data_IF_809606834957
#
_entry.id   IF_809606834957
#
_cell.length_a   1.000
_cell.length_b   1.000
_cell.length_c   1.000
_cell.angle_alpha   90.00
_cell.angle_beta   90.00
_cell.angle_gamma   90.00
#
_symmetry.space_group_name_H-M   'P 1'
#
loop_
_entity.id
_entity.type
_entity.pdbx_description
1 polymer ?
#
# COMPACT_ATOMS: atom_id res chain seq x y z
N UNK A 1 36.78 17.59 7.26
CA UNK A 1 36.61 16.35 8.73
C UNK A 1 35.78 16.87 10.18
N UNK A 2 36.37 18.58 10.50
CA UNK A 2 35.90 18.84 11.48
C UNK A 2 34.27 19.12 11.62
N UNK A 3 33.85 19.58 10.75
CA UNK A 3 32.37 19.69 10.04
C UNK A 3 31.55 18.23 10.09
N UNK A 4 31.84 17.59 10.08
CA UNK A 4 30.96 15.84 9.99
C UNK A 4 30.79 15.32 11.56
N UNK A 5 32.08 15.85 12.31
CA UNK A 5 32.19 15.22 13.82
C UNK A 5 31.17 16.20 14.63
N UNK A 6 30.81 17.36 14.60
CA UNK A 6 30.13 18.47 15.12
C UNK A 6 28.33 17.69 14.97
N UNK A 7 28.46 17.77 13.48
CA UNK A 7 26.86 17.03 12.76
C UNK A 7 26.80 15.74 13.88
N UNK A 8 27.67 14.51 14.21
CA UNK A 8 27.39 13.38 14.91
C UNK A 8 27.14 13.73 16.42
N UNK A 9 28.04 15.00 16.65
CA UNK A 9 27.93 14.91 18.42
C UNK A 9 26.44 15.66 18.24
N UNK A 10 25.97 16.44 17.35
CA UNK A 10 24.69 16.86 17.89
C UNK A 10 23.43 15.69 17.46
N UNK A 11 23.70 15.00 17.14
CA UNK A 11 22.75 13.56 16.78
C UNK A 11 23.00 12.73 18.21
N UNK A 12 24.41 12.53 18.81
CA UNK A 12 24.18 12.25 19.92
C UNK A 12 23.42 12.54 20.93
N UNK A 13 23.60 13.90 21.42
CA UNK A 13 23.03 14.62 22.11
C UNK A 13 21.35 14.81 22.06
N UNK A 14 20.78 14.73 20.82
CA UNK A 14 19.26 14.86 20.34
C UNK A 14 18.94 13.23 20.47
N UNK A 15 19.49 12.23 20.65
CA UNK A 15 19.14 10.78 20.68
C UNK A 15 19.66 10.89 22.04
N UNK A 16 19.93 11.29 23.34
CA UNK A 16 20.43 11.61 24.80
C UNK A 16 19.12 12.45 25.15
N UNK A 17 18.64 13.13 24.70
CA UNK A 17 17.73 14.12 24.96
C UNK A 17 16.05 13.44 24.84
N UNK A 18 16.00 12.43 23.95
CA UNK A 18 14.84 11.83 23.30
C UNK A 18 15.09 10.65 24.32
N UNK A 19 16.23 10.09 25.45
CA UNK A 19 16.44 8.99 26.45
C UNK A 19 16.31 9.55 27.82
N UNK A 20 16.33 11.08 27.90
CA UNK A 20 16.13 11.48 28.73
C UNK A 20 14.35 11.64 29.46
N UNK A 21 13.66 12.06 28.05
CA UNK A 21 12.19 11.50 27.71
C UNK A 21 11.68 10.70 28.03
N UNK A 22 12.55 9.33 28.25
CA UNK A 22 12.25 7.90 27.92
C UNK A 22 13.66 7.35 28.42
N UNK A 23 13.42 7.15 29.83
CA UNK A 23 14.31 6.36 30.31
C UNK A 23 14.77 4.61 29.87
N UNK A 24 15.89 5.08 29.49
CA UNK A 24 16.31 3.42 29.28
C UNK A 24 16.45 2.00 29.77
N UNK A 25 14.96 2.13 31.07
CA UNK A 25 14.63 0.99 31.64
C UNK A 25 13.24 -0.09 31.30
N UNK A 26 13.13 1.26 30.17
CA UNK A 26 11.51 0.91 30.17
C UNK A 26 10.94 0.57 28.35
N UNK A 27 11.72 -0.08 27.51
CA UNK A 27 11.33 -1.07 26.34
C UNK A 27 9.98 -1.59 26.01
N UNK A 28 9.21 -2.11 27.57
CA UNK A 28 7.59 -1.90 27.28
C UNK A 28 7.37 -1.15 26.07
N UNK A 29 7.34 -0.29 25.88
CA UNK A 29 6.30 0.26 25.71
C UNK A 29 6.24 0.37 24.18
N UNK A 30 6.94 0.13 23.39
CA UNK A 30 6.81 -0.60 21.57
C UNK A 30 6.71 -1.81 22.02
N UNK A 31 6.94 -3.13 22.81
CA UNK A 31 6.02 -4.27 22.85
C UNK A 31 4.75 -3.85 23.00
N UNK A 32 4.56 -3.49 23.81
CA UNK A 32 3.04 -3.07 24.56
C UNK A 32 2.25 -2.85 23.26
N UNK A 33 2.75 -1.69 22.22
CA UNK A 33 1.94 -1.26 21.39
C UNK A 33 2.03 -1.90 20.44
N UNK A 34 2.91 -2.62 19.89
CA UNK A 34 2.88 -3.67 18.63
C UNK A 34 1.88 -4.71 19.19
N UNK A 35 1.84 -5.38 20.73
CA UNK A 35 1.10 -6.02 20.99
C UNK A 35 -0.60 -5.86 20.89
N UNK A 36 -0.94 -4.07 21.61
CA UNK A 36 -2.27 -3.72 20.90
C UNK A 36 -2.57 -3.83 19.59
N UNK A 37 -1.46 -3.04 18.80
CA UNK A 37 -1.72 -3.54 17.44
C UNK A 37 -2.07 -4.55 17.06
N UNK A 38 -1.50 -5.59 17.28
CA UNK A 38 -1.54 -6.92 16.63
C UNK A 38 -2.74 -8.01 17.13
N UNK A 39 -3.34 -7.31 18.51
CA UNK A 39 -4.54 -8.20 19.24
C UNK A 39 -5.85 -6.98 18.23
N UNK A 40 -5.91 -5.81 17.99
CA UNK A 40 -7.01 -5.21 17.21
C UNK A 40 -6.95 -5.54 15.57
N UNK A 41 -5.87 -5.94 15.19
CA UNK A 41 -5.99 -6.50 13.88
C UNK A 41 -6.43 -8.12 13.71
N UNK A 42 -5.98 -8.90 15.09
CA UNK A 42 -6.57 -10.32 14.87
C UNK A 42 -8.20 -10.31 15.06
N UNK A 43 -8.35 -9.23 16.07
CA UNK A 43 -10.04 -9.09 16.32
C UNK A 43 -10.46 -8.52 14.94
N UNK A 44 -10.11 -7.61 14.21
CA UNK A 44 -10.85 -6.94 12.92
C UNK A 44 -11.22 -8.62 12.00
N UNK A 45 -9.72 -9.01 11.94
CA UNK A 45 -10.12 -10.32 11.14
C UNK A 45 -10.81 -11.89 11.21
N UNK A 46 -10.60 -11.76 12.40
CA UNK A 46 -12.17 -12.79 13.16
C UNK A 46 -13.34 -11.85 13.09
N UNK A 47 -14.06 -11.08 13.10
CA UNK A 47 -14.88 -9.86 13.32
C UNK A 47 -15.35 -10.30 11.75
N UNK A 48 -14.19 -9.96 10.56
CA UNK A 48 -14.78 -9.95 9.53
C UNK A 48 -14.90 -11.16 8.60
N UNK A 49 -13.95 -12.13 9.33
CA UNK A 49 -13.94 -13.45 8.65
C UNK A 49 -16.04 -13.87 9.27
N UNK A 50 -16.43 -13.84 10.86
CA UNK A 50 -17.52 -14.09 10.82
C UNK A 50 -18.37 -13.12 10.04
N UNK A 51 -18.65 -12.52 10.27
CA UNK A 51 -19.16 -11.49 9.14
C UNK A 51 -19.30 -11.72 7.79
N UNK A 52 -18.11 -12.18 7.08
CA UNK A 52 -18.00 -12.95 5.99
C UNK A 52 -19.49 -14.12 5.79
N UNK A 53 -18.90 -14.64 6.68
CA UNK A 53 -19.65 -16.77 7.19
C UNK A 53 -21.39 -16.13 7.00
N UNK A 54 -21.33 -14.85 7.76
CA UNK A 54 -23.25 -14.57 8.15
C UNK A 54 -23.55 -14.16 7.07
N UNK A 55 -22.51 -13.30 6.59
CA UNK A 55 -23.44 -12.63 5.05
C UNK A 55 -24.12 -13.17 3.94
N UNK A 56 -25.24 -13.19 3.61
CA UNK A 56 -26.11 -13.91 2.59
C UNK A 56 -24.98 -13.05 0.99
N UNK A 57 -24.10 -12.32 1.07
CA UNK A 57 -23.43 -11.51 0.21
C UNK A 57 -21.85 -12.59 0.35
N UNK A 58 -21.77 -13.19 0.73
CA UNK A 58 -19.85 -13.97 1.54
C UNK A 58 -19.27 -14.19 -0.17
N UNK A 59 -20.35 -14.68 -1.32
CA UNK A 59 -19.78 -15.01 -2.38
C UNK A 59 -19.76 -13.59 -3.21
N UNK A 60 -20.22 -12.93 -2.96
CA UNK A 60 -20.07 -11.50 -4.04
C UNK A 60 -18.60 -10.78 -4.75
N UNK A 61 -17.91 -11.18 -5.52
CA UNK A 61 -17.20 -10.98 -6.23
C UNK A 61 -17.34 -9.80 -7.00
N UNK A 62 -15.96 -8.58 -7.41
CA UNK A 62 -15.64 -7.82 -7.94
C UNK A 62 -15.20 -8.09 -9.14
N UNK A 63 -16.28 -7.86 -10.58
CA UNK A 63 -15.95 -8.60 -11.35
C UNK A 63 -14.61 -7.44 -12.34
N UNK A 64 -13.58 -7.82 -12.35
CA UNK A 64 -12.46 -6.73 -13.31
C UNK A 64 -12.44 -7.28 -14.32
N UNK A 65 -12.74 -5.83 -15.15
CA UNK A 65 -12.67 -5.52 -16.52
C UNK A 65 -11.79 -5.05 -17.41
N UNK A 66 -11.30 -5.80 -18.63
CA UNK A 66 -10.22 -5.37 -19.82
C UNK A 66 -10.82 -5.21 -20.83
N UNK A 67 -10.63 -3.39 -21.02
CA UNK A 67 -10.92 -2.59 -22.06
C UNK A 67 -10.09 -2.38 -23.65
N UNK A 68 -10.20 -3.02 -24.34
CA UNK A 68 -9.42 -3.30 -25.19
C UNK A 68 -10.04 -2.69 -26.63
N UNK A 69 -9.55 -2.57 -27.50
CA UNK A 69 -10.31 -1.62 -28.88
C UNK A 69 -9.41 -2.25 -30.36
N UNK A 70 -9.95 -4.06 -30.57
CA UNK A 70 -9.32 -4.76 -31.80
C UNK A 70 -10.00 -3.94 -33.57
N UNK A 71 -8.48 -4.06 -34.20
CA UNK A 71 -8.92 -3.63 -35.61
C UNK A 71 -10.08 -5.16 -36.01
N UNK A 72 -11.38 -4.08 -36.56
CA UNK A 72 -12.10 -5.48 -36.86
C UNK A 72 -12.16 -5.09 -38.69
N UNK A 73 -12.29 -5.87 -39.41
CA UNK A 73 -13.26 -5.43 -41.18
C UNK A 73 -14.66 -4.96 -40.53
N UNK A 74 -15.23 -3.78 -41.55
CA UNK A 74 -16.77 -3.17 -41.18
C UNK A 74 -17.74 -4.26 -41.93
N UNK A 75 -18.92 -4.54 -40.58
CA UNK A 75 -19.87 -5.47 -41.21
C UNK A 75 -21.00 -4.78 -42.29
N UNK A 76 -20.74 -5.46 -43.37
CA UNK A 76 -21.79 -4.50 -44.42
C UNK A 76 -20.83 -2.93 -44.73
N UNK A 77 -19.92 -2.55 -44.87
CA UNK A 77 -19.26 -1.42 -44.91
C UNK A 77 -19.74 -0.51 -43.86
N UNK A 78 -19.92 -1.21 -42.62
CA UNK A 78 -20.78 -0.37 -41.82
C UNK A 78 -19.63 -0.65 -40.19
N UNK A 79 -19.06 0.29 -38.85
CA UNK A 79 -18.66 -0.04 -37.84
C UNK A 79 -19.58 -0.49 -36.91
N UNK A 80 -19.57 -1.19 -36.09
CA UNK A 80 -20.37 -1.80 -34.93
C UNK A 80 -20.74 -0.42 -34.17
N UNK A 81 -22.04 0.27 -33.53
CA UNK A 81 -22.08 0.87 -32.84
C UNK A 81 -20.84 0.95 -31.85
N UNK A 82 -20.85 2.58 -31.76
CA UNK A 82 -19.66 2.83 -30.79
C UNK A 82 -18.25 3.02 -31.44
N UNK A 83 -18.07 1.84 -32.48
CA UNK A 83 -16.55 2.01 -33.18
C UNK A 83 -16.38 3.08 -34.20
N UNK A 84 -15.18 3.26 -33.77
CA UNK A 84 -14.37 4.33 -35.17
C UNK A 84 -13.64 3.97 -36.20
N UNK A 85 -14.38 4.33 -37.44
CA UNK A 85 -13.57 3.62 -38.86
C UNK A 85 -12.09 4.40 -39.06
N UNK A 86 -11.30 3.46 -39.15
CA UNK A 86 -10.07 4.40 -39.95
C UNK A 86 -9.57 3.97 -41.06
N UNK A 87 -10.13 3.33 -41.80
CA UNK A 87 -9.96 3.02 -42.82
C UNK A 87 -11.35 2.90 -43.72
N UNK A 88 -11.59 2.43 -44.97
CA UNK A 88 -12.18 1.22 -45.60
C UNK A 88 -12.32 0.20 -45.35
N UNK A 89 -11.21 -0.56 -44.47
CA UNK A 89 -11.23 -1.97 -44.74
C UNK A 89 -11.24 -2.44 -42.65
N UNK A 90 -11.32 -1.16 -41.99
CA UNK A 90 -11.09 -1.32 -41.01
C UNK A 90 -11.46 -0.81 -40.26
N UNK A 91 -11.87 -1.11 -39.08
CA UNK A 91 -13.03 -0.50 -38.18
C UNK A 91 -12.15 -0.84 -36.57
N UNK A 92 -11.91 0.00 -35.64
CA UNK A 92 -11.58 0.09 -34.14
C UNK A 92 -12.48 0.04 -33.10
N UNK A 93 -12.96 -1.39 -32.67
CA UNK A 93 -14.00 -1.73 -31.79
C UNK A 93 -13.62 -2.08 -30.11
N UNK A 94 -14.44 -1.30 -29.74
CA UNK A 94 -14.36 -0.80 -28.43
C UNK A 94 -14.95 -2.05 -27.87
N UNK A 95 -14.22 -3.11 -27.03
CA UNK A 95 -14.75 -4.53 -26.26
C UNK A 95 -14.13 -4.39 -24.93
N UNK A 96 -14.85 -4.95 -23.45
CA UNK A 96 -15.10 -4.91 -22.25
C UNK A 96 -15.09 -6.32 -22.05
N UNK A 97 -14.34 -7.13 -21.42
CA UNK A 97 -14.24 -8.03 -21.51
C UNK A 97 -14.19 -8.47 -19.81
N UNK A 98 -14.68 -9.72 -18.98
CA UNK A 98 -14.40 -9.59 -17.59
C UNK A 98 -13.55 -10.50 -17.33
N UNK A 99 -11.88 -10.28 -16.64
CA UNK A 99 -10.78 -10.98 -16.61
C UNK A 99 -10.58 -11.53 -15.52
N UNK A 100 -10.80 -10.92 -14.25
CA UNK A 100 -10.61 -11.70 -13.23
C UNK A 100 -11.41 -11.55 -11.86
N UNK A 101 -11.63 -11.94 -11.01
CA UNK A 101 -12.37 -11.39 -9.54
C UNK A 101 -11.54 -11.25 -8.78
N UNK A 102 -11.91 -10.23 -7.68
CA UNK A 102 -11.54 -10.22 -6.41
C UNK A 102 -12.56 -9.66 -5.86
N UNK A 103 -12.73 -10.26 -4.22
CA UNK A 103 -13.19 -10.15 -3.23
C UNK A 103 -13.14 -8.89 -2.33
N UNK A 104 -13.87 -8.21 -1.92
CA UNK A 104 -13.53 -6.94 -1.07
C UNK A 104 -13.51 -8.08 0.56
N UNK A 105 -14.38 -8.63 0.86
CA UNK A 105 -14.19 -9.51 2.13
C UNK A 105 -12.39 -9.88 2.31
N UNK A 106 -12.07 -10.63 1.19
CA UNK A 106 -10.35 -11.35 1.30
C UNK A 106 -9.28 -10.11 1.41
N UNK A 107 -9.39 -9.03 0.29
CA UNK A 107 -9.03 -7.91 0.69
C UNK A 107 -8.81 -7.35 1.93
N UNK A 108 -9.77 -7.11 2.82
CA UNK A 108 -10.13 -6.34 4.19
C UNK A 108 -9.46 -8.02 5.21
N UNK A 109 -9.64 -8.93 4.85
CA UNK A 109 -8.99 -9.95 5.84
C UNK A 109 -7.79 -10.30 5.81
N UNK A 110 -7.54 -10.37 4.31
CA UNK A 110 -5.70 -9.81 4.13
C UNK A 110 -4.76 -8.91 4.32
N UNK A 111 -5.67 -8.05 4.52
CA UNK A 111 -4.99 -6.62 4.77
C UNK A 111 -4.61 -6.62 6.65
N UNK A 112 -6.29 -7.24 7.36
CA UNK A 112 -5.60 -7.18 8.73
C UNK A 112 -4.99 -8.35 9.48
N UNK A 113 -5.55 -9.39 8.78
CA UNK A 113 -4.64 -10.66 9.01
C UNK A 113 -2.85 -10.63 8.35
N UNK A 114 -2.36 -9.78 7.46
CA UNK A 114 -0.91 -9.54 7.00
C UNK A 114 -0.89 -8.60 8.36
N UNK A 115 -1.11 -7.30 8.79
CA UNK A 115 -0.59 -6.66 9.96
C UNK A 115 -0.66 -7.71 11.11
N UNK A 116 -1.62 -8.52 11.40
CA UNK A 116 -0.90 -9.42 12.77
C UNK A 116 -0.22 -10.19 12.87
N UNK A 117 0.07 -10.61 11.68
CA UNK A 117 1.34 -11.88 11.00
C UNK A 117 2.27 -10.46 11.92
N UNK A 118 2.91 -9.36 11.03
CA UNK A 118 3.85 -8.77 11.06
C UNK A 118 4.08 -8.08 12.04
N UNK A 119 2.82 -7.54 12.59
CA UNK A 119 2.96 -7.07 14.28
C UNK A 119 3.34 -8.36 14.81
N UNK A 120 3.30 -9.65 14.91
CA UNK A 120 3.38 -10.75 15.73
C UNK A 120 5.24 -11.07 15.62
N UNK A 121 5.67 -11.06 14.04
CA UNK A 121 6.68 -10.90 13.79
C UNK A 121 8.10 -10.13 14.30
N UNK A 122 7.15 -8.76 14.31
CA UNK A 122 8.31 -7.68 15.55
C UNK A 122 8.35 -7.70 17.02
N UNK A 123 7.51 -8.54 17.45
CA UNK A 123 7.57 -8.90 18.41
C UNK A 123 8.31 -10.39 18.87
N UNK A 124 8.10 -10.82 18.09
CA UNK A 124 9.37 -12.69 17.70
C UNK A 124 10.44 -11.78 17.71
N UNK A 125 11.17 -11.29 16.64
CA UNK A 125 12.38 -10.17 16.89
C UNK A 125 13.02 -9.47 18.14
N UNK A 126 11.79 -9.27 18.64
CA UNK A 126 12.48 -8.36 19.64
C UNK A 126 12.70 -9.51 21.00
N UNK A 127 12.19 -10.71 21.15
CA UNK A 127 12.31 -11.46 21.73
C UNK A 127 13.19 -12.52 21.92
N UNK A 128 13.24 -13.21 20.30
CA UNK A 128 14.77 -13.96 19.90
C UNK A 128 15.70 -13.56 19.84
N UNK A 129 15.85 -12.33 19.73
CA UNK A 129 17.15 -12.00 18.90
C UNK A 129 17.77 -11.10 20.10
N UNK A 130 17.15 -11.20 21.40
CA UNK A 130 18.03 -10.29 22.50
C UNK A 130 17.82 -9.33 22.81
N UNK A 131 16.49 -8.45 22.45
CA UNK A 131 16.15 -7.18 22.36
C UNK A 131 16.91 -6.51 21.27
N UNK A 132 18.01 -6.98 20.75
CA UNK A 132 19.20 -6.03 20.49
C UNK A 132 18.87 -5.00 18.82
N UNK A 133 18.11 -6.63 17.59
CA UNK A 133 18.39 -5.71 16.33
C UNK A 133 17.21 -4.81 15.95
N UNK A 134 15.44 -4.85 16.72
CA UNK A 134 14.79 -4.65 16.58
C UNK A 134 14.76 -3.27 17.14
N UNK A 135 15.09 -3.47 18.48
CA UNK A 135 15.99 -1.80 19.60
C UNK A 135 16.59 -1.19 18.89
N UNK A 136 17.83 -1.88 17.97
CA UNK A 136 18.96 -0.79 17.23
C UNK A 136 18.32 -0.45 16.48
N UNK A 137 17.78 -0.88 15.07
CA UNK A 137 17.13 -0.40 13.73
C UNK A 137 16.44 0.67 14.10
N UNK A 138 15.33 0.48 15.18
CA UNK A 138 14.35 1.46 15.49
C UNK A 138 14.20 2.63 16.40
N UNK A 139 15.25 1.89 17.68
CA UNK A 139 15.58 3.29 18.29
C UNK A 139 17.22 3.85 17.81
N UNK A 140 18.40 3.82 17.61
CA UNK A 140 19.60 4.10 17.59
C UNK A 140 19.71 4.28 15.66
N UNK A 141 18.82 3.68 14.99
CA UNK A 141 19.08 4.05 13.53
C UNK A 141 17.87 4.56 13.02
N UNK A 142 16.70 4.68 13.52
CA UNK A 142 15.33 5.17 13.11
C UNK A 142 15.31 4.93 12.38
N UNK A 143 15.42 3.39 11.83
CA UNK A 143 15.00 2.49 10.25
C UNK A 143 13.83 1.72 10.67
N UNK A 144 12.66 1.59 10.22
CA UNK A 144 11.73 0.00 10.71
C UNK A 144 11.84 -0.96 9.62
N UNK A 145 12.52 -1.42 8.91
CA UNK A 145 12.46 -2.25 7.57
C UNK A 145 11.11 -3.31 7.44
N UNK A 146 11.16 -3.39 8.88
CA UNK A 146 9.64 -4.49 8.28
C UNK A 146 8.62 -3.70 8.59
N UNK A 147 8.33 -2.64 9.14
CA UNK A 147 7.00 -2.11 8.96
C UNK A 147 6.95 -1.58 7.41
N UNK A 148 7.95 -1.06 6.66
CA UNK A 148 7.90 -0.04 5.51
C UNK A 148 7.65 -1.37 4.45
N UNK A 149 8.02 -2.69 5.27
CA UNK A 149 7.80 -4.26 4.37
C UNK A 149 6.24 -4.31 4.76
N UNK A 150 6.03 -4.61 5.57
CA UNK A 150 4.15 -4.51 6.14
C UNK A 150 3.86 -3.72 5.37
N UNK A 151 3.73 -2.26 4.89
CA UNK A 151 2.89 -1.24 4.44
C UNK A 151 3.05 -1.26 3.31
N UNK A 152 4.26 -1.99 2.20
CA UNK A 152 4.11 -2.54 1.08
C UNK A 152 2.90 -3.54 0.35
N UNK A 153 2.57 -4.64 1.29
CA UNK A 153 1.58 -4.79 0.84
C UNK A 153 0.27 -4.53 1.80
N UNK A 154 0.31 -4.22 3.19
CA UNK A 154 -1.09 -3.78 3.71
C UNK A 154 -1.26 -2.60 2.96
N UNK A 155 -0.97 -1.79 2.92
CA UNK A 155 -1.32 -0.28 2.33
C UNK A 155 -1.99 -1.28 0.71
N UNK A 156 -1.38 -1.59 0.33
CA UNK A 156 -2.02 -2.28 -1.04
C UNK A 156 -2.94 -2.61 -1.51
N UNK A 157 -2.97 -3.63 -0.44
CA UNK A 157 -4.53 -4.13 0.10
C UNK A 157 -5.57 -3.59 -0.01
N UNK A 158 -5.21 -2.55 1.25
CA UNK A 158 -6.20 -1.26 1.51
C UNK A 158 -6.67 -0.36 0.10
N UNK A 159 -5.85 0.11 -0.21
CA UNK A 159 -5.94 0.93 -1.74
C UNK A 159 -7.12 -0.18 -2.90
N UNK A 160 -6.89 -1.36 -3.09
CA UNK A 160 -7.46 -2.07 -3.66
C UNK A 160 -8.50 -2.28 -3.33
N UNK A 161 -8.93 -2.71 -2.55
CA UNK A 161 -10.17 -2.42 -1.27
C UNK A 161 -10.83 -1.23 -1.74
N UNK A 162 -10.17 -0.03 -1.26
CA UNK A 162 -11.20 1.55 -1.33
C UNK A 162 -10.82 1.66 -3.04
N UNK A 163 -10.32 1.30 -4.28
CA UNK A 163 -10.21 1.77 -5.55
C UNK A 163 -11.99 0.50 -5.67
N UNK A 164 -11.99 -0.45 -5.14
CA UNK A 164 -13.12 -1.43 -5.76
C UNK A 164 -14.31 -0.60 -5.17
N UNK A 165 -14.90 -0.20 -3.92
CA UNK A 165 -15.49 0.50 -3.25
C UNK A 165 -16.06 1.85 -3.67
N UNK A 166 -14.50 2.36 -4.95
CA UNK A 166 -15.27 3.98 -5.52
C UNK A 166 -15.89 3.20 -6.92
N UNK A 167 -15.61 2.14 -7.58
CA UNK A 167 -16.05 1.44 -8.85
C UNK A 167 -15.11 1.37 -9.61
N UNK A 168 -13.32 1.35 -9.36
CA UNK A 168 -12.33 0.89 -9.99
C UNK A 168 -12.27 -0.44 -10.40
N UNK A 169 -12.80 -0.62 -11.90
CA UNK A 169 -13.01 -1.92 -11.99
C UNK A 169 -12.13 -2.48 -13.22
N UNK A 170 -11.47 -1.63 -13.88
CA UNK A 170 -10.76 -1.88 -14.92
C UNK A 170 -9.53 -2.69 -14.58
N UNK A 171 -8.89 -3.41 -14.96
CA UNK A 171 -7.82 -4.63 -14.25
C UNK A 171 -6.60 -3.64 -14.63
N UNK A 172 -6.17 -3.38 -15.50
CA UNK A 172 -4.90 -2.58 -15.61
C UNK A 172 -4.67 -1.22 -14.07
N UNK A 173 -5.75 -0.63 -14.21
CA UNK A 173 -5.89 0.43 -13.37
C UNK A 173 -5.72 -0.11 -12.11
N UNK A 174 -5.85 -0.66 -11.65
CA UNK A 174 -6.14 -2.03 -10.00
C UNK A 174 -4.83 -2.20 -10.06
N UNK A 175 -4.25 -3.10 -11.11
CA UNK A 175 -2.61 -3.18 -11.02
C UNK A 175 -1.94 -2.00 -10.88
N UNK A 176 -1.82 -0.62 -11.78
CA UNK A 176 -1.53 0.41 -11.80
C UNK A 176 -1.52 0.56 -10.17
N UNK A 177 -2.35 1.12 -9.49
CA UNK A 177 -2.72 1.32 -7.99
C UNK A 177 -1.94 0.52 -7.28
N UNK A 178 -1.98 -1.07 -7.32
CA UNK A 178 -1.07 -1.82 -6.37
C UNK A 178 0.19 -1.80 -6.82
N UNK A 179 0.92 -1.59 -7.55
CA UNK A 179 2.23 -0.96 -7.83
C UNK A 179 2.67 0.03 -7.17
N UNK A 180 2.18 1.29 -7.99
CA UNK A 180 2.11 2.59 -7.26
C UNK A 180 2.11 2.79 -5.56
N UNK A 181 1.06 2.07 -5.05
CA UNK A 181 1.11 2.27 -3.36
C UNK A 181 2.17 1.19 -3.16
N UNK A 182 2.81 0.27 -3.50
CA UNK A 182 3.73 -0.78 -3.15
C UNK A 182 5.18 0.32 -3.21
N UNK A 183 5.43 0.78 -4.87
CA UNK A 183 6.63 1.79 -4.83
C UNK A 183 6.69 2.67 -3.66
N UNK A 184 5.76 3.11 -3.41
CA UNK A 184 5.44 4.57 -2.33
C UNK A 184 6.01 4.26 -1.10
N UNK A 185 5.45 3.11 -0.31
CA UNK A 185 5.97 2.00 0.70
C UNK A 185 7.72 1.69 0.66
N UNK A 186 8.20 1.36 -0.64
CA UNK A 186 9.53 1.21 -1.04
C UNK A 186 10.24 2.26 -0.92
N UNK A 187 10.31 3.25 -1.50
CA UNK A 187 10.44 4.27 -1.55
C UNK A 187 11.00 5.28 -0.17
N UNK A 188 10.25 4.94 0.82
CA UNK A 188 9.81 5.38 2.18
C UNK A 188 10.78 4.47 2.66
N UNK A 189 10.88 3.06 2.68
CA UNK A 189 12.08 2.20 2.91
C UNK A 189 13.35 3.02 2.40
N UNK A 190 13.80 3.39 1.41
CA UNK A 190 14.94 4.07 0.79
C UNK A 190 15.78 5.27 1.24
N UNK A 191 14.38 5.98 1.90
CA UNK A 191 14.72 7.14 2.52
C UNK A 191 15.14 7.25 3.96
N UNK A 192 13.92 6.09 4.60
CA UNK A 192 14.74 5.75 5.41
C UNK A 192 16.25 5.54 5.95
N UNK A 193 17.00 4.09 4.71
CA UNK A 193 17.99 3.57 5.01
C UNK A 193 18.98 4.71 4.79
N UNK A 194 18.76 5.79 3.32
CA UNK A 194 19.70 6.61 3.26
C UNK A 194 19.85 7.60 3.98
N UNK A 195 18.99 8.23 4.93
CA UNK A 195 19.17 9.37 5.86
C UNK A 195 19.94 9.67 6.34
N UNK A 196 20.58 8.81 7.23
CA UNK A 196 21.98 8.10 7.67
C UNK A 196 22.91 8.65 7.20
N UNK A 197 23.41 8.05 5.68
CA UNK A 197 24.21 7.86 4.75
C UNK A 197 24.60 9.20 3.55
N UNK A 198 23.54 9.49 3.22
CA UNK A 198 22.80 10.68 2.14
C UNK A 198 21.60 11.33 1.92
N UNK A 199 21.72 12.63 2.75
CA UNK A 199 20.32 13.09 3.12
C UNK A 199 19.44 13.63 1.18
N UNK A 200 20.56 13.65 0.75
CA UNK A 200 19.79 13.92 -0.30
C UNK A 200 19.23 12.98 -1.29
N UNK A 201 19.93 11.57 -1.48
CA UNK A 201 18.91 10.25 -1.64
C UNK A 201 17.73 10.44 -1.07
N UNK A 202 17.85 10.22 0.21
CA UNK A 202 16.71 10.61 1.09
C UNK A 202 15.60 11.71 0.48
N UNK A 203 15.53 12.57 0.45
CA UNK A 203 14.67 13.43 0.18
C UNK A 203 14.25 13.44 -1.51
N UNK A 204 15.51 12.44 -2.11
CA UNK A 204 14.94 12.68 -3.68
C UNK A 204 13.70 11.23 -3.78
N UNK A 205 14.16 9.81 -3.02
CA UNK A 205 13.33 8.88 -2.06
C UNK A 205 12.20 9.48 -1.63
N UNK A 206 11.82 10.16 -0.83
CA UNK A 206 10.88 10.93 -0.78
C UNK A 206 9.89 11.42 -1.00
N UNK A 207 10.23 12.44 -1.86
CA UNK A 207 9.92 13.07 -2.89
C UNK A 207 8.96 12.54 -3.85
N UNK A 208 9.61 11.17 -4.64
CA UNK A 208 9.19 10.04 -5.65
C UNK A 208 7.84 9.15 -4.82
N UNK A 209 8.16 9.06 -3.59
CA UNK A 209 7.05 8.40 -3.35
C UNK A 209 5.63 9.02 -3.04
N UNK A 210 5.69 10.31 -2.28
CA UNK A 210 4.55 11.35 -2.47
C UNK A 210 4.28 11.62 -3.98
N UNK A 211 5.29 11.59 -4.94
CA UNK A 211 4.97 11.30 -6.11
C UNK A 211 3.90 10.39 -6.62
N UNK A 212 4.21 9.49 -6.25
CA UNK A 212 3.55 8.01 -6.99
C UNK A 212 1.96 7.64 -5.81
N UNK A 213 2.29 8.29 -4.88
CA UNK A 213 0.59 8.30 -4.40
C UNK A 213 0.30 9.44 -4.61
N UNK A 214 0.32 10.75 -5.08
CA UNK A 214 -0.16 11.80 -5.52
C UNK A 214 -1.16 10.82 -6.78
N UNK A 215 -0.09 10.55 -7.85
CA UNK A 215 -0.91 9.88 -8.67
C UNK A 215 -2.02 8.77 -8.63
N UNK A 216 -2.07 7.48 -7.23
CA UNK A 216 -2.89 6.86 -6.82
C UNK A 216 -4.27 7.83 -6.40
N UNK A 217 -3.89 8.95 -5.90
CA UNK A 217 -5.03 9.44 -5.21
C UNK A 217 -5.68 9.93 -6.49
N UNK A 218 -5.06 10.78 -7.26
CA UNK A 218 -5.49 11.25 -8.38
C UNK A 218 -6.66 10.50 -8.90
N UNK A 219 -5.97 8.81 -9.77
CA UNK A 219 -6.87 8.17 -10.06
C UNK A 219 -8.25 7.92 -9.53
N UNK A 220 -8.25 7.64 -7.56
CA UNK A 220 -9.24 7.79 -7.03
C UNK A 220 -10.41 8.99 -6.74
N UNK A 221 -9.25 9.57 -6.87
CA UNK A 221 -10.18 11.36 -6.71
C UNK A 221 -11.26 11.14 -8.13
N UNK A 222 -10.08 11.50 -9.65
CA UNK A 222 -11.33 11.27 -10.78
C UNK A 222 -12.45 9.85 -10.71
N UNK A 223 -12.38 9.19 -9.74
CA UNK A 223 -12.98 8.29 -9.48
C UNK A 223 -14.99 8.44 -9.03
N UNK A 224 -14.02 9.16 -8.18
CA UNK A 224 -15.27 9.32 -6.94
C UNK A 224 -15.70 10.66 -7.45
N UNK A 225 -15.23 11.01 -8.19
CA UNK A 225 -16.01 12.50 -8.76
C UNK A 225 -16.99 11.94 -9.80
N UNK A 226 -16.63 11.40 -11.03
CA UNK A 226 -17.39 10.48 -12.03
C UNK A 226 -18.97 9.53 -11.19
N UNK A 227 -18.16 9.12 -10.15
CA UNK A 227 -19.63 8.37 -9.15
C UNK A 227 -20.87 9.25 -8.40
N UNK A 228 -20.17 10.53 -8.30
CA UNK A 228 -20.42 11.39 -7.46
C UNK A 228 -21.54 12.36 -8.67
N UNK A 229 -21.05 12.78 -9.69
CA UNK A 229 -21.73 13.58 -10.89
C UNK A 229 -22.70 12.58 -11.49
N UNK A 230 -23.01 11.00 -12.00
CA UNK A 230 -23.54 10.52 -12.58
C UNK A 230 -24.97 9.94 -11.57
N UNK A 231 -24.58 9.66 -10.46
CA UNK A 231 -25.77 9.18 -9.28
C UNK A 231 -26.99 10.12 -9.22
#
# INVERSE_FOLDING_TARGET
>A
MAHIMSSCCQYREHVSCVDRLFPCGKAPKYWSINWSAAIVHLVNAVAMLLLWNGSENRDSVYRLTETYAPWVPPVNGTCAPGGIRISEDWCLERRTVPTAELSLWWLIIGFHGLSFVFQTLAMGECRALGKQKYTVEVQEQGTNTLRMLEYSVSATLMQLAIALLLGVWQRLVIIGIAFLTAATMLMGLVAEQSRLADLRTAWVAHGTGWFTMGGVWLILGRQLEFTLVKS
#
